data_IF_388513929243
#
_entry.id   IF_388513929243
#
_cell.length_a   1.000
_cell.length_b   1.000
_cell.length_c   1.000
_cell.angle_alpha   90.00
_cell.angle_beta   90.00
_cell.angle_gamma   90.00
#
_symmetry.space_group_name_H-M   'P 1'
#
loop_
_entity.id
_entity.type
_entity.pdbx_description
1 polymer ?
#
# COMPACT_ATOMS: atom_id res chain seq x y z
N UNK A 1 -15.97 -44.13 56.79
CA UNK A 1 -14.89 -44.80 57.24
C UNK A 1 -13.94 -44.84 56.07
N UNK A 2 -12.61 -44.44 55.89
CA UNK A 2 -11.86 -44.29 55.86
C UNK A 2 -11.93 -44.10 53.90
N UNK A 3 -10.79 -42.92 53.83
CA UNK A 3 -10.08 -42.48 52.67
C UNK A 3 -9.27 -43.61 51.96
N UNK A 4 -8.89 -43.06 50.51
CA UNK A 4 -7.97 -43.78 49.49
C UNK A 4 -7.93 -42.51 48.75
N UNK A 5 -7.09 -41.77 48.83
CA UNK A 5 -6.48 -41.41 47.58
C UNK A 5 -6.04 -42.31 46.63
N UNK A 6 -5.53 -42.64 44.99
CA UNK A 6 -4.70 -42.97 44.33
C UNK A 6 -4.23 -42.23 42.93
N UNK A 7 -3.09 -41.81 42.48
CA UNK A 7 -2.48 -41.27 41.79
C UNK A 7 -3.05 -41.02 40.78
N UNK A 8 -3.18 -40.37 39.17
CA UNK A 8 -3.15 -40.79 38.16
C UNK A 8 -2.53 -41.40 37.01
N UNK A 9 -2.41 -41.70 36.39
CA UNK A 9 -1.63 -41.91 34.65
C UNK A 9 -2.05 -40.88 33.77
N UNK A 10 -1.68 -39.44 33.48
CA UNK A 10 -1.85 -39.03 32.50
C UNK A 10 -1.11 -40.02 30.88
N UNK A 11 -1.84 -40.38 30.07
CA UNK A 11 -2.01 -41.04 29.03
C UNK A 11 -0.83 -40.19 28.39
N UNK A 12 -0.12 -39.99 28.03
CA UNK A 12 0.80 -39.73 26.99
C UNK A 12 0.64 -40.12 25.21
N UNK A 13 -0.11 -39.22 24.43
CA UNK A 13 -0.10 -39.74 23.45
C UNK A 13 1.05 -39.06 22.46
N UNK A 14 1.45 -40.48 22.51
CA UNK A 14 2.76 -40.36 21.31
C UNK A 14 1.69 -39.72 20.05
N UNK A 15 1.88 -38.79 19.71
CA UNK A 15 1.63 -38.46 18.28
C UNK A 15 3.32 -38.62 17.51
N UNK A 16 3.24 -40.21 16.60
CA UNK A 16 4.10 -40.72 15.99
C UNK A 16 5.01 -39.31 15.19
N UNK A 17 6.00 -39.22 15.26
CA UNK A 17 6.87 -37.94 14.85
C UNK A 17 6.59 -38.42 13.76
N UNK A 18 5.98 -37.52 12.61
CA UNK A 18 6.88 -37.71 10.94
C UNK A 18 8.02 -37.26 11.07
N UNK A 19 8.69 -38.08 10.58
CA UNK A 19 10.28 -37.58 10.00
C UNK A 19 10.30 -36.23 9.16
N UNK A 20 10.88 -35.93 9.98
CA UNK A 20 11.48 -33.83 9.21
C UNK A 20 12.39 -34.43 8.25
N UNK A 21 11.96 -34.46 6.99
CA UNK A 21 12.94 -34.08 5.83
C UNK A 21 13.81 -32.74 6.20
N UNK A 22 14.93 -33.32 6.12
CA UNK A 22 16.12 -32.25 6.34
C UNK A 22 16.17 -31.15 5.10
N UNK A 23 16.25 -29.97 5.15
CA UNK A 23 16.86 -28.93 4.10
C UNK A 23 17.81 -28.91 3.01
N UNK A 24 18.70 -30.22 3.05
CA UNK A 24 19.67 -30.75 2.79
C UNK A 24 19.83 -32.02 1.39
N UNK A 25 18.09 -32.71 1.67
CA UNK A 25 17.66 -33.84 1.18
C UNK A 25 16.57 -33.86 0.35
N UNK A 26 15.91 -32.27 -0.23
CA UNK A 26 15.09 -32.28 -1.22
C UNK A 26 15.77 -31.71 -2.19
N UNK A 27 16.13 -31.99 -3.35
CA UNK A 27 16.22 -32.09 -4.45
C UNK A 27 15.53 -31.22 -4.81
N UNK A 28 15.80 -29.80 -4.68
CA UNK A 28 15.08 -28.34 -4.79
C UNK A 28 15.07 -28.48 -6.18
N UNK A 29 14.55 -28.61 -7.07
CA UNK A 29 14.39 -28.10 -8.71
C UNK A 29 15.21 -26.90 -8.48
N UNK A 30 16.55 -26.89 -9.25
CA UNK A 30 17.21 -25.28 -9.28
C UNK A 30 16.09 -24.40 -9.63
N UNK A 31 15.42 -24.08 -9.00
CA UNK A 31 14.39 -22.54 -9.58
C UNK A 31 15.51 -21.73 -9.79
N UNK A 32 16.14 -21.29 -11.34
CA UNK A 32 17.20 -20.34 -11.70
C UNK A 32 16.68 -18.72 -11.24
N UNK A 33 15.76 -18.44 -10.54
CA UNK A 33 15.71 -17.17 -10.27
C UNK A 33 15.11 -17.29 -8.85
N UNK A 34 15.65 -17.88 -7.73
CA UNK A 34 14.41 -18.38 -6.39
C UNK A 34 14.32 -17.25 -5.57
N UNK A 35 14.43 -15.61 -6.33
CA UNK A 35 13.61 -14.26 -5.82
C UNK A 35 12.87 -13.60 -7.06
N UNK A 36 12.72 -14.27 -7.75
CA UNK A 36 11.52 -14.09 -8.81
C UNK A 36 10.36 -13.90 -8.25
N UNK A 37 9.73 -12.95 -8.75
CA UNK A 37 8.12 -12.42 -8.95
C UNK A 37 7.71 -13.80 -8.46
N UNK A 38 6.78 -14.22 -7.56
CA UNK A 38 6.01 -15.21 -7.34
C UNK A 38 4.40 -15.29 -7.94
N UNK A 39 4.91 -15.89 -9.12
CA UNK A 39 3.39 -15.65 -10.55
C UNK A 39 2.08 -16.39 -10.12
N UNK A 40 2.48 -17.56 -9.57
CA UNK A 40 1.41 -18.46 -9.31
C UNK A 40 0.64 -17.84 -7.78
N UNK A 41 1.58 -17.40 -7.11
CA UNK A 41 0.47 -16.89 -5.86
C UNK A 41 -0.08 -15.50 -6.50
N UNK A 42 0.04 -14.56 -7.39
CA UNK A 42 0.01 -13.35 -7.77
C UNK A 42 -1.03 -13.47 -8.51
N UNK A 43 -1.36 -15.03 -9.29
CA UNK A 43 -2.67 -15.32 -10.04
C UNK A 43 -4.38 -14.71 -9.36
N UNK A 44 -3.84 -15.11 -8.31
CA UNK A 44 -5.30 -15.37 -7.64
C UNK A 44 -5.44 -13.93 -6.39
N UNK A 45 -4.15 -13.09 -6.51
CA UNK A 45 -4.22 -11.67 -5.43
C UNK A 45 -5.36 -11.11 -6.00
N UNK A 46 -6.38 -10.62 -4.92
CA UNK A 46 -7.24 -10.02 -5.46
C UNK A 46 -6.85 -8.58 -5.60
N UNK A 47 -7.41 -7.41 -6.66
CA UNK A 47 -6.88 -6.12 -6.59
C UNK A 47 -7.78 -5.09 -5.40
N UNK A 48 -6.63 -4.55 -4.83
CA UNK A 48 -7.58 -3.53 -3.46
C UNK A 48 -8.62 -2.58 -4.12
N UNK A 49 -9.41 -2.90 -3.71
CA UNK A 49 -10.93 -1.87 -3.64
C UNK A 49 -10.51 -0.64 -2.82
N UNK A 50 -11.21 0.69 -2.67
CA UNK A 50 -11.35 1.54 -1.84
C UNK A 50 -13.02 2.10 -2.63
N UNK A 51 -13.76 2.60 -1.15
CA UNK A 51 -14.80 3.30 -1.05
C UNK A 51 -14.74 4.56 -0.71
N UNK A 52 -15.27 5.62 -1.25
CA UNK A 52 -15.36 7.25 -1.15
C UNK A 52 -17.09 7.41 -0.60
N UNK A 53 -17.55 8.12 0.43
CA UNK A 53 -18.14 8.06 1.05
C UNK A 53 -18.99 9.66 0.36
N UNK A 54 -19.79 9.60 -0.66
CA UNK A 54 -19.86 11.19 -1.30
C UNK A 54 -20.89 12.04 -0.62
N UNK A 55 -20.64 13.20 -0.72
CA UNK A 55 -21.58 14.68 -0.51
C UNK A 55 -21.27 14.98 1.37
N UNK A 56 -19.74 14.45 1.42
CA UNK A 56 -18.85 14.92 2.78
C UNK A 56 -17.83 15.73 2.32
N UNK A 57 -17.92 17.00 2.93
CA UNK A 57 -16.83 17.79 3.20
C UNK A 57 -15.01 17.24 2.92
N UNK A 58 -15.23 16.28 3.44
CA UNK A 58 -14.02 15.29 3.92
C UNK A 58 -14.84 14.06 4.45
N UNK A 59 -13.84 12.87 4.02
CA UNK A 59 -13.81 11.58 4.61
C UNK A 59 -12.54 11.00 4.29
N UNK A 60 -11.77 10.63 5.60
CA UNK A 60 -10.53 10.32 6.15
C UNK A 60 -10.69 9.46 6.52
N UNK A 61 -9.59 8.15 5.90
CA UNK A 61 -9.41 7.09 6.58
C UNK A 61 -7.86 7.07 7.32
N UNK A 62 -7.85 6.76 8.65
CA UNK A 62 -7.20 6.68 9.42
C UNK A 62 -6.12 5.33 9.44
N UNK A 63 -4.79 5.22 9.36
CA UNK A 63 -4.09 4.23 9.04
C UNK A 63 -3.57 3.89 10.77
N UNK A 64 -3.40 2.36 11.32
CA UNK A 64 -3.14 2.37 12.57
C UNK A 64 -1.76 1.67 12.03
N UNK A 65 -0.62 2.13 12.34
CA UNK A 65 0.86 1.58 11.84
C UNK A 65 1.11 0.85 12.67
N UNK A 66 1.45 1.17 14.18
CA UNK A 66 1.80 0.10 15.04
C UNK A 66 1.37 -1.53 15.14
N UNK A 67 -0.24 -1.13 14.58
CA UNK A 67 -0.80 -2.95 14.52
C UNK A 67 -0.64 -3.10 13.75
N UNK A 68 -0.46 -2.27 12.14
CA UNK A 68 0.20 -3.13 11.17
C UNK A 68 2.03 -3.57 11.23
N UNK A 69 2.45 -3.38 11.88
CA UNK A 69 4.05 -3.63 11.97
C UNK A 69 3.96 -4.47 13.09
N UNK A 70 2.90 -4.74 13.83
CA UNK A 70 2.96 -5.90 14.98
C UNK A 70 2.20 -7.11 13.99
N UNK A 71 1.23 -6.80 12.80
CA UNK A 71 0.79 -7.88 12.37
C UNK A 71 2.02 -8.44 11.10
N UNK A 72 2.82 -7.48 11.10
CA UNK A 72 3.37 -8.18 9.99
C UNK A 72 4.70 -8.52 10.75
N UNK A 73 4.94 -7.85 11.64
CA UNK A 73 6.25 -9.26 13.10
C UNK A 73 5.47 -10.65 13.02
N UNK A 74 4.13 -10.85 13.32
CA UNK A 74 3.63 -12.05 13.92
C UNK A 74 3.48 -13.00 12.72
N UNK A 75 3.51 -13.25 11.41
CA UNK A 75 3.54 -13.92 10.78
C UNK A 75 4.91 -14.26 10.48
N UNK A 76 5.28 -15.36 11.23
CA UNK A 76 6.77 -16.58 11.23
C UNK A 76 6.72 -17.65 10.43
N UNK A 77 7.42 -18.07 10.37
CA UNK A 77 7.35 -19.35 9.65
C UNK A 77 8.41 -20.49 10.10
N UNK A 78 8.41 -21.80 9.86
CA UNK A 78 9.36 -22.57 10.28
C UNK A 78 10.24 -23.11 8.95
N UNK A 79 9.76 -22.75 7.63
CA UNK A 79 11.09 -23.37 6.54
C UNK A 79 11.41 -21.75 6.53
N UNK A 80 12.59 -20.93 6.09
CA UNK A 80 12.44 -19.85 5.22
C UNK A 80 12.91 -19.92 4.11
N UNK A 81 12.94 -21.01 3.10
CA UNK A 81 12.46 -21.39 1.90
C UNK A 81 11.40 -21.70 1.37
N UNK A 82 9.67 -22.03 2.02
CA UNK A 82 9.06 -22.08 2.17
C UNK A 82 8.10 -20.64 1.67
N UNK A 83 7.83 -20.58 0.27
CA UNK A 83 7.44 -19.59 -0.15
C UNK A 83 6.07 -19.06 0.14
N UNK A 84 5.80 -18.54 1.58
CA UNK A 84 4.33 -17.85 1.99
C UNK A 84 3.61 -16.85 1.33
N UNK A 85 2.91 -16.44 0.59
CA UNK A 85 1.74 -15.28 0.74
C UNK A 85 1.35 -14.97 2.05
N UNK A 86 2.21 -13.61 2.74
CA UNK A 86 1.83 -12.95 3.74
C UNK A 86 0.55 -11.42 3.33
N UNK A 87 -0.60 -11.83 2.64
CA UNK A 87 -1.54 -10.77 2.65
C UNK A 87 -1.71 -10.31 4.21
N UNK A 88 -1.31 -9.41 4.16
CA UNK A 88 -2.00 -8.75 5.73
C UNK A 88 -2.92 -7.92 5.38
N UNK A 89 -4.17 -8.57 6.12
CA UNK A 89 -5.69 -7.81 5.50
C UNK A 89 -5.42 -7.31 7.77
N UNK A 90 -4.34 -6.25 7.73
CA UNK A 90 -4.70 -5.59 8.59
C UNK A 90 -6.20 -4.11 8.13
N UNK A 91 -7.15 -4.08 8.47
CA UNK A 91 -7.90 -2.75 7.69
C UNK A 91 -7.38 -1.70 8.35
N UNK A 92 -7.37 -0.94 7.55
CA UNK A 92 -7.07 0.77 8.01
C UNK A 92 -8.01 0.84 8.63
N UNK A 93 -8.13 1.46 9.99
CA UNK A 93 -9.33 1.86 11.10
C UNK A 93 -9.02 0.53 11.98
N UNK A 94 -7.94 -0.13 12.16
CA UNK A 94 -8.18 -0.69 13.33
C UNK A 94 -8.52 0.15 14.95
N UNK A 95 -9.36 -0.49 15.62
CA UNK A 95 -9.93 0.12 16.38
C UNK A 95 -9.21 0.11 17.45
N UNK A 96 -8.89 1.39 18.52
CA UNK A 96 -8.13 1.41 19.55
C UNK A 96 -6.51 2.14 19.48
N UNK A 97 -6.26 2.70 18.18
CA UNK A 97 -5.03 3.78 18.22
C UNK A 97 -5.75 5.20 17.88
N UNK A 98 -6.28 5.61 17.64
CA UNK A 98 -6.40 7.14 17.60
C UNK A 98 -6.80 7.68 18.66
N UNK A 99 -6.19 7.83 19.76
CA UNK A 99 -6.16 9.45 20.66
C UNK A 99 -5.24 10.31 20.52
N UNK A 100 -5.99 10.60 19.18
CA UNK A 100 -6.00 11.68 18.80
C UNK A 100 -7.52 12.65 18.62
N UNK A 101 -7.72 13.45 19.71
CA UNK A 101 -8.63 13.75 20.26
C UNK A 101 -9.72 14.06 18.69
N UNK A 102 -10.70 13.54 18.52
CA UNK A 102 -12.03 14.16 17.87
C UNK A 102 -12.67 14.60 18.87
N UNK A 103 -12.72 16.15 19.17
CA UNK A 103 -14.07 16.52 19.99
C UNK A 103 -14.93 16.26 19.18
N UNK A 104 -15.89 14.93 19.07
CA UNK A 104 -17.21 15.11 18.98
C UNK A 104 -18.02 13.55 19.85
N UNK A 105 -18.81 13.93 20.82
CA UNK A 105 -19.65 13.25 21.71
C UNK A 105 -20.58 12.97 20.76
N UNK A 106 -20.61 11.23 20.75
CA UNK A 106 -21.96 10.36 20.83
C UNK A 106 -21.50 9.14 20.37
N UNK A 107 -21.53 8.41 22.03
CA UNK A 107 -22.05 7.26 21.98
C UNK A 107 -21.28 5.89 21.01
N UNK A 108 -20.60 5.03 21.96
CA UNK A 108 -19.93 3.93 21.62
C UNK A 108 -20.48 2.86 20.70
N UNK A 109 -20.69 3.01 19.73
CA UNK A 109 -21.38 1.42 19.36
C UNK A 109 -20.30 0.21 18.36
N UNK A 110 -20.73 -0.84 18.93
CA UNK A 110 -20.05 -2.11 18.43
C UNK A 110 -19.25 -2.27 16.62
N UNK A 111 -18.42 -2.24 16.09
CA UNK A 111 -18.02 -2.41 15.11
C UNK A 111 -18.89 -3.33 13.93
N UNK A 112 -20.43 -2.94 13.58
CA UNK A 112 -20.76 -3.67 12.61
C UNK A 112 -20.73 -2.87 11.51
N UNK A 113 -20.70 -3.91 10.30
CA UNK A 113 -20.48 -3.90 8.84
C UNK A 113 -21.20 -1.82 8.72
N UNK A 114 -20.14 -1.14 8.73
CA UNK A 114 -20.89 0.14 8.09
C UNK A 114 -21.80 -0.10 6.91
N UNK A 115 -23.15 0.07 7.00
CA UNK A 115 -24.12 -0.67 6.54
C UNK A 115 -24.19 0.84 5.13
N UNK A 116 -24.26 0.36 3.93
CA UNK A 116 -23.60 1.36 2.68
C UNK A 116 -25.42 2.02 2.81
N UNK A 117 -25.65 3.37 3.51
CA UNK A 117 -26.73 4.06 3.60
C UNK A 117 -26.87 4.46 1.76
N UNK A 118 -27.61 4.20 1.22
CA UNK A 118 -28.16 4.53 0.24
C UNK A 118 -28.72 5.92 0.46
N UNK A 119 -27.97 6.77 -0.29
CA UNK A 119 -28.28 8.44 -0.55
C UNK A 119 -29.40 9.08 -0.66
N UNK A 120 -29.90 9.91 0.14
CA UNK A 120 -31.04 10.45 0.12
C UNK A 120 -31.14 11.12 -1.36
N UNK A 121 -32.19 10.86 -2.15
CA UNK A 121 -32.00 11.41 -3.32
C UNK A 121 -32.74 13.33 -3.01
N UNK A 122 -31.85 14.28 -3.73
CA UNK A 122 -32.05 15.16 -3.81
C UNK A 122 -31.74 15.81 -2.49
N UNK A 123 -30.72 14.94 -1.81
CA UNK A 123 -29.75 15.33 -0.47
C UNK A 123 -29.36 17.18 -0.79
N UNK A 124 -28.86 17.54 -0.40
CA UNK A 124 -28.06 19.06 -0.40
C UNK A 124 -26.63 17.92 -0.07
N UNK A 125 -25.70 18.76 -1.10
CA UNK A 125 -24.10 18.37 -1.16
C UNK A 125 -23.43 19.66 -0.57
N UNK A 126 -21.98 19.37 -0.20
CA UNK A 126 -21.35 20.79 0.26
C UNK A 126 -20.87 21.19 -0.97
N UNK A 127 -21.28 22.19 -0.81
CA UNK A 127 -20.84 23.52 -2.38
C UNK A 127 -19.53 24.26 -1.86
N UNK A 128 -18.79 24.96 -2.57
CA UNK A 128 -18.13 25.66 -2.70
C UNK A 128 -18.14 26.56 -3.92
N UNK A 129 -17.95 28.00 -3.18
CA UNK A 129 -17.63 29.06 -4.92
C UNK A 129 -16.66 28.89 -5.84
N UNK A 130 -17.48 29.12 -6.80
CA UNK A 130 -16.82 29.09 -8.64
C UNK A 130 -15.92 30.02 -8.44
N UNK A 131 -14.38 30.12 -7.37
CA UNK A 131 -13.76 31.05 -7.22
C UNK A 131 -12.76 31.39 -8.61
N UNK A 132 -13.02 30.40 -9.63
CA UNK A 132 -12.58 30.56 -11.20
C UNK A 132 -13.01 30.64 -12.05
N UNK A 133 -14.30 30.60 -11.73
CA UNK A 133 -15.03 30.87 -12.69
C UNK A 133 -15.53 29.61 -14.27
N UNK A 134 -15.24 28.52 -13.31
CA UNK A 134 -14.90 27.38 -13.89
C UNK A 134 -16.22 27.22 -14.75
N UNK A 135 -16.52 26.74 -16.08
CA UNK A 135 -17.64 26.33 -16.75
C UNK A 135 -18.12 24.96 -16.75
N UNK A 136 -19.18 24.67 -15.80
CA UNK A 136 -20.05 23.84 -15.42
C UNK A 136 -21.03 23.27 -16.44
N UNK A 137 -21.24 24.16 -17.14
CA UNK A 137 -22.98 23.89 -18.07
C UNK A 137 -23.31 22.03 -18.42
N UNK A 138 -22.07 21.95 -18.89
CA UNK A 138 -22.37 20.42 -19.57
C UNK A 138 -20.47 19.73 -19.16
N UNK A 139 -20.57 18.51 -19.28
CA UNK A 139 -19.69 17.70 -19.07
C UNK A 139 -18.17 17.91 -20.00
N UNK A 140 -18.64 18.27 -21.10
CA UNK A 140 -17.68 18.33 -21.87
C UNK A 140 -17.01 19.41 -22.40
N UNK A 141 -17.37 20.58 -22.05
CA UNK A 141 -17.27 22.13 -21.66
C UNK A 141 -16.38 22.00 -20.15
N UNK A 142 -16.76 21.61 -19.24
CA UNK A 142 -15.60 21.20 -17.79
C UNK A 142 -15.02 20.39 -18.38
N UNK A 143 -14.50 19.47 -18.79
CA UNK A 143 -13.20 18.58 -19.20
C UNK A 143 -12.17 19.54 -19.89
N UNK A 144 -12.62 20.47 -21.07
CA UNK A 144 -11.90 21.07 -21.87
C UNK A 144 -11.83 22.51 -21.77
N UNK A 145 -12.15 22.81 -20.23
CA UNK A 145 -12.37 24.26 -19.70
C UNK A 145 -10.59 24.62 -19.78
N UNK A 146 -9.99 25.59 -20.91
CA UNK A 146 -9.00 25.99 -20.51
C UNK A 146 -8.21 26.81 -19.27
N UNK A 147 -8.93 27.57 -18.14
CA UNK A 147 -8.59 27.94 -17.28
C UNK A 147 -8.40 26.92 -16.15
N UNK A 148 -9.23 25.66 -15.84
CA UNK A 148 -8.78 24.76 -15.57
C UNK A 148 -7.32 24.10 -15.78
N UNK A 149 -6.97 24.47 -17.23
CA UNK A 149 -5.29 23.79 -17.30
C UNK A 149 -4.51 24.56 -17.33
N UNK A 150 -4.84 26.18 -17.12
CA UNK A 150 -4.13 27.12 -17.06
C UNK A 150 -3.60 26.98 -15.29
N UNK A 151 -4.74 26.73 -14.61
CA UNK A 151 -4.58 26.51 -13.16
C UNK A 151 -3.43 25.61 -13.00
N UNK A 152 -3.89 24.40 -13.69
CA UNK A 152 -3.30 22.85 -12.78
C UNK A 152 -1.76 23.10 -13.38
N UNK A 153 -1.36 23.78 -14.44
CA UNK A 153 0.10 23.75 -15.20
C UNK A 153 0.51 25.05 -14.27
N UNK A 154 -0.04 25.96 -13.77
CA UNK A 154 1.15 27.11 -13.12
C UNK A 154 0.68 26.58 -11.86
N UNK A 155 0.02 25.24 -11.31
CA UNK A 155 0.63 25.21 -9.43
C UNK A 155 2.24 24.74 -9.11
N UNK A 156 2.29 25.17 -8.00
CA UNK A 156 4.14 24.82 -7.58
C UNK A 156 4.01 23.57 -6.94
N UNK A 157 4.87 23.10 -7.21
CA UNK A 157 5.56 21.79 -6.54
C UNK A 157 5.30 22.44 -4.65
N UNK A 158 4.90 21.88 -3.79
CA UNK A 158 5.09 21.79 -2.23
C UNK A 158 6.30 21.23 -1.90
N UNK A 159 6.79 21.89 -1.04
CA UNK A 159 8.22 21.68 -0.23
C UNK A 159 7.63 20.13 0.23
N UNK A 160 8.92 19.00 -0.04
CA UNK A 160 9.29 17.92 0.34
C UNK A 160 8.17 16.82 -0.39
N UNK A 161 8.21 17.02 -1.84
CA UNK A 161 7.34 16.75 -3.20
C UNK A 161 7.76 16.53 -4.18
N UNK A 162 7.52 15.69 -5.04
CA UNK A 162 8.01 15.68 -6.81
C UNK A 162 6.34 16.13 -7.00
N UNK A 163 6.42 16.63 -8.17
CA UNK A 163 5.33 16.20 -8.85
C UNK A 163 5.70 15.07 -9.94
N UNK A 164 4.06 14.16 -10.04
CA UNK A 164 4.42 12.97 -10.30
C UNK A 164 3.62 13.25 -11.87
N UNK A 165 2.37 14.26 -11.95
CA UNK A 165 1.79 14.25 -13.14
C UNK A 165 1.18 15.92 -12.95
N UNK A 166 0.75 16.02 -13.94
CA UNK A 166 0.31 17.73 -13.90
C UNK A 166 -1.25 17.35 -15.19
N UNK A 167 -1.81 18.08 -14.83
CA UNK A 167 -2.93 18.52 -15.69
C UNK A 167 -3.46 17.25 -16.21
N UNK A 168 -3.80 15.85 -15.75
CA UNK A 168 -4.06 14.92 -15.99
C UNK A 168 -5.74 15.37 -15.74
N UNK A 169 -6.50 14.70 -17.05
CA UNK A 169 -8.04 14.78 -16.74
C UNK A 169 -8.66 13.43 -16.09
N UNK A 170 -8.36 13.37 -15.01
CA UNK A 170 -8.86 12.14 -13.92
C UNK A 170 -7.97 12.31 -12.80
N UNK A 171 -8.64 11.94 -12.26
CA UNK A 171 -8.42 11.85 -10.59
C UNK A 171 -7.63 10.69 -10.33
N UNK A 172 -6.34 10.33 -9.72
CA UNK A 172 -5.53 9.07 -9.40
C UNK A 172 -6.56 7.84 -8.35
N UNK A 173 -6.50 7.12 -8.29
CA UNK A 173 -6.99 5.13 -8.33
C UNK A 173 -5.74 4.62 -8.10
N UNK A 174 -5.45 4.54 -6.95
CA UNK A 174 -4.20 3.75 -6.69
C UNK A 174 -4.14 3.05 -5.26
N UNK A 175 -3.26 2.25 -4.80
CA UNK A 175 -3.42 1.15 -3.55
C UNK A 175 -3.36 2.70 -2.59
N UNK A 176 -3.95 1.74 -1.14
CA UNK A 176 -3.92 2.82 -0.17
C UNK A 176 -4.42 4.29 0.06
N UNK A 177 -5.66 4.04 -0.23
CA UNK A 177 -6.88 5.37 -0.41
C UNK A 177 -6.53 5.88 1.00
N UNK A 178 -6.78 7.01 1.33
CA UNK A 178 -6.58 7.51 2.46
C UNK A 178 -7.55 8.53 2.85
N UNK A 179 -8.29 8.99 1.88
CA UNK A 179 -9.42 9.29 1.55
C UNK A 179 -9.16 10.38 0.93
N UNK A 180 -10.55 11.97 1.00
CA UNK A 180 -10.06 12.87 0.24
C UNK A 180 -10.91 14.21 1.04
N UNK A 181 -10.21 15.53 0.95
CA UNK A 181 -10.74 16.83 1.68
C UNK A 181 -11.00 17.42 -0.02
N UNK A 182 -12.32 18.20 0.29
CA UNK A 182 -12.21 19.29 -0.07
C UNK A 182 -11.71 20.89 0.28
N UNK A 183 -10.93 21.36 -1.15
CA UNK A 183 -10.42 22.63 -0.40
C UNK A 183 -11.24 23.76 0.03
N UNK A 184 -11.50 23.66 1.60
CA UNK A 184 -12.75 24.46 2.23
C UNK A 184 -11.56 24.96 3.64
N UNK A 185 -12.50 25.94 4.41
CA UNK A 185 -12.10 26.82 5.76
C UNK A 185 -11.22 27.82 5.33
N UNK A 186 -11.89 29.01 4.44
CA UNK A 186 -11.04 29.90 4.48
C UNK A 186 -10.53 30.30 3.64
N UNK A 187 -9.70 28.80 2.98
CA UNK A 187 -8.78 28.89 1.82
C UNK A 187 -9.41 29.19 0.30
N UNK A 188 -9.52 29.56 -0.42
CA UNK A 188 -10.31 29.53 -2.21
C UNK A 188 -8.94 28.95 -2.92
N UNK A 189 -9.36 28.06 -4.01
CA UNK A 189 -8.68 27.98 -4.98
C UNK A 189 -8.22 26.64 -4.68
N UNK A 190 -6.91 26.47 -5.83
CA UNK A 190 -6.15 25.23 -5.89
C UNK A 190 -5.03 25.61 -5.20
N UNK A 191 -5.12 25.04 -4.44
CA UNK A 191 -4.01 25.06 -2.97
C UNK A 191 -3.04 23.95 -2.47
N UNK A 192 -2.37 23.54 -3.49
CA UNK A 192 -1.38 22.42 -3.33
C UNK A 192 -0.75 22.19 -2.10
N UNK A 193 -0.47 23.37 -1.39
CA UNK A 193 0.26 23.55 -0.29
C UNK A 193 -0.87 23.02 1.10
N UNK A 194 -1.86 23.45 0.86
CA UNK A 194 -2.85 22.76 2.32
C UNK A 194 -3.12 21.37 1.74
N UNK A 195 -3.31 21.04 0.78
CA UNK A 195 -3.17 19.85 0.07
C UNK A 195 -1.87 18.97 0.97
N UNK A 196 -0.91 19.16 0.95
CA UNK A 196 0.74 18.96 1.23
C UNK A 196 0.31 18.87 2.45
N UNK A 197 0.22 19.70 3.33
CA UNK A 197 0.16 19.95 4.48
C UNK A 197 -0.98 18.64 5.58
N UNK A 198 -2.19 18.78 5.14
CA UNK A 198 -3.11 17.76 5.04
C UNK A 198 -2.39 16.58 4.94
N UNK A 199 -1.94 15.61 3.84
CA UNK A 199 -0.91 14.72 3.79
C UNK A 199 -0.22 14.48 4.84
N UNK A 200 0.96 15.47 5.38
CA UNK A 200 1.66 15.24 5.91
C UNK A 200 1.32 15.14 7.29
N UNK A 201 0.18 15.50 7.81
CA UNK A 201 -0.59 15.57 9.34
C UNK A 201 -1.43 14.17 9.09
N UNK A 202 -1.66 13.54 8.45
CA UNK A 202 -2.02 11.73 8.13
C UNK A 202 -0.88 11.04 8.47
N UNK A 203 -1.17 10.15 9.08
CA UNK A 203 -0.17 9.44 9.36
C UNK A 203 -0.74 7.93 7.94
N UNK A 204 1.30 7.88 7.10
CA UNK A 204 0.95 6.76 6.69
C UNK A 204 0.88 7.89 4.92
N UNK A 205 0.70 9.07 4.86
CA UNK A 205 -0.10 9.60 3.66
C UNK A 205 1.32 9.69 3.01
N UNK A 206 1.55 9.51 1.78
CA UNK A 206 2.90 9.37 0.78
C UNK A 206 2.76 10.26 0.02
N UNK A 207 1.27 10.64 -0.74
CA UNK A 207 0.94 11.68 -1.80
C UNK A 207 -0.41 12.43 -1.36
N UNK A 208 -0.13 12.93 -2.57
CA UNK A 208 -2.17 13.36 -3.05
C UNK A 208 -2.40 13.75 -4.57
N UNK A 209 -3.01 13.61 -5.06
CA UNK A 209 -3.85 14.47 -6.09
C UNK A 209 -5.13 15.27 -6.00
N UNK A 210 -4.79 16.61 -6.39
CA UNK A 210 -5.61 17.71 -5.58
C UNK A 210 -6.06 17.70 -7.60
N UNK A 211 -7.30 18.31 -7.77
CA UNK A 211 -8.20 18.28 -9.26
C UNK A 211 -9.21 18.96 -9.20
N UNK A 212 -10.12 19.27 -10.07
CA UNK A 212 -11.35 19.90 -9.71
C UNK A 212 -12.32 18.63 -10.73
N UNK A 213 -13.14 18.57 -9.98
CA UNK A 213 -14.28 17.83 -10.14
C UNK A 213 -15.80 18.84 -10.50
N UNK A 214 -16.40 18.39 -11.10
CA UNK A 214 -18.06 19.03 -11.37
C UNK A 214 -19.33 18.17 -11.22
N UNK A 215 -19.49 18.47 -9.99
CA UNK A 215 -20.21 17.82 -8.58
C UNK A 215 -21.72 18.53 -9.16
N UNK A 216 -22.75 17.34 -8.67
CA UNK A 216 -24.19 18.55 -8.88
C UNK A 216 -24.36 18.67 -7.44
N UNK A 217 -24.96 20.31 -7.29
CA UNK A 217 -25.55 20.80 -5.89
C UNK A 217 -26.36 19.94 -5.64
N UNK A 218 -26.88 18.85 -5.85
CA UNK A 218 -27.85 17.67 -5.20
C UNK A 218 -27.50 16.46 -5.64
N UNK A 219 -27.35 15.77 -4.72
CA UNK A 219 -27.31 14.62 -4.70
C UNK A 219 -28.20 14.11 -5.88
N UNK A 220 -28.15 13.36 -6.93
CA UNK A 220 -28.96 12.99 -8.23
C UNK A 220 -29.80 12.08 -7.70
N UNK A 221 -30.84 12.18 -8.16
CA UNK A 221 -32.15 10.48 -8.09
C UNK A 221 -33.47 11.09 -8.71
N UNK A 222 -34.19 10.67 -7.78
CA UNK A 222 -35.81 10.72 -8.54
C UNK A 222 -36.09 11.84 -8.26
N UNK A 223 -36.95 13.09 -8.94
CA UNK A 223 -36.87 14.72 -8.22
C UNK A 223 -35.98 15.50 -8.91
N UNK A 224 -34.27 14.70 -8.96
CA UNK A 224 -33.59 15.45 -9.61
C UNK A 224 -32.49 15.11 -10.24
N UNK A 225 -32.65 14.52 -11.37
CA UNK A 225 -32.35 13.54 -12.15
C UNK A 225 -30.79 14.27 -12.69
N UNK A 226 -30.98 15.26 -13.04
CA UNK A 226 -29.94 16.55 -13.57
C UNK A 226 -30.23 17.88 -12.91
N UNK A 227 -29.40 17.90 -11.44
CA UNK A 227 -29.27 18.73 -11.07
C UNK A 227 -28.29 19.68 -11.26
N UNK A 228 -28.30 21.07 -10.67
CA UNK A 228 -27.24 22.07 -11.45
C UNK A 228 -25.59 21.80 -10.81
N UNK A 229 -25.15 22.06 -12.00
CA UNK A 229 -23.45 21.91 -11.03
C UNK A 229 -22.83 22.81 -10.43
N UNK A 230 -21.80 22.52 -9.91
CA UNK A 230 -20.69 23.81 -9.87
C UNK A 230 -19.57 22.84 -9.67
N UNK A 231 -18.40 23.52 -9.60
CA UNK A 231 -16.54 23.10 -9.79
C UNK A 231 -15.89 22.95 -8.17
N UNK A 232 -16.39 21.30 -7.96
CA UNK A 232 -15.46 21.59 -6.73
C UNK A 232 -13.85 21.58 -6.62
N UNK A 233 -13.48 21.43 -5.74
CA UNK A 233 -11.66 21.38 -6.14
C UNK A 233 -11.21 20.45 -4.77
N UNK A 234 -10.94 18.86 -5.03
CA UNK A 234 -10.95 18.19 -3.86
C UNK A 234 -9.36 18.05 -4.26
N UNK A 235 -8.59 17.44 -2.95
CA UNK A 235 -7.60 16.53 -2.61
C UNK A 235 -8.12 15.21 -2.12
N UNK A 236 -7.47 14.23 -2.56
CA UNK A 236 -7.47 12.79 -2.43
C UNK A 236 -6.28 12.72 -2.23
N UNK A 237 -5.98 11.92 -1.15
CA UNK A 237 -4.67 11.44 -0.41
C UNK A 237 -4.58 9.65 -0.12
N UNK A 238 -3.21 9.57 -0.11
CA UNK A 238 -2.99 7.76 -0.62
C UNK A 238 -1.71 7.84 0.06
N UNK A 239 -1.22 6.41 0.80
CA UNK A 239 -0.15 5.87 1.29
C UNK A 239 0.48 5.21 0.00
N UNK A 240 0.10 5.40 -0.90
CA UNK A 240 0.99 5.05 -2.08
C UNK A 240 1.57 5.99 -3.13
N UNK A 241 2.70 5.94 -3.69
CA UNK A 241 3.15 6.88 -4.74
C UNK A 241 2.45 6.84 -5.92
N UNK A 242 2.02 7.65 -6.43
CA UNK A 242 0.99 8.16 -7.44
C UNK A 242 2.17 8.36 -9.16
N UNK A 243 1.87 8.40 -10.15
CA UNK A 243 2.02 8.37 -11.30
C UNK A 243 1.17 9.03 -12.35
N UNK A 244 1.43 9.19 -13.48
CA UNK A 244 0.37 9.42 -14.82
C UNK A 244 -0.66 8.19 -14.89
N UNK A 245 -0.26 6.96 -14.65
CA UNK A 245 -0.99 5.68 -14.67
C UNK A 245 -2.04 5.20 -13.88
N UNK A 246 -2.01 6.08 -12.82
CA UNK A 246 -2.74 6.33 -11.54
C UNK A 246 -3.81 7.38 -11.83
N UNK A 247 -4.08 7.90 -12.64
CA UNK A 247 -5.09 9.10 -13.41
C UNK A 247 -6.28 8.33 -13.88
N UNK A 248 -6.84 7.43 -13.53
CA UNK A 248 -7.88 6.68 -14.29
C UNK A 248 -9.15 7.01 -13.87
N UNK A 249 -9.40 7.63 -12.71
CA UNK A 249 -11.04 8.13 -12.49
C UNK A 249 -11.27 9.58 -13.34
N UNK A 250 -12.22 9.31 -14.16
CA UNK A 250 -12.73 9.99 -15.38
C UNK A 250 -14.21 10.71 -14.78
N UNK A 251 -14.54 10.42 -13.62
CA UNK A 251 -15.73 10.66 -13.23
C UNK A 251 -16.85 9.47 -13.59
N UNK A 252 -17.74 9.67 -13.64
CA UNK A 252 -18.93 8.34 -13.04
C UNK A 252 -20.71 9.35 -13.49
N UNK A 253 -21.62 8.44 -14.25
CA UNK A 253 -22.88 9.14 -14.11
C UNK A 253 -23.29 8.62 -12.72
N UNK A 254 -24.62 9.91 -12.72
CA UNK A 254 -25.09 9.51 -11.52
C UNK A 254 -26.55 9.84 -11.91
N UNK A 255 -27.48 8.99 -11.85
CA UNK A 255 -28.91 9.44 -12.87
C UNK A 255 -28.24 9.73 -14.01
N UNK A 256 -29.03 11.08 -14.14
CA UNK A 256 -28.90 12.22 -15.32
C UNK A 256 -27.64 12.90 -15.38
N UNK A 257 -27.07 12.92 -14.30
CA UNK A 257 -25.55 14.20 -13.95
C UNK A 257 -24.87 13.28 -14.61
N UNK A 258 -23.33 13.92 -15.30
CA UNK A 258 -22.46 13.14 -15.32
C UNK A 258 -21.33 14.19 -14.78
N UNK A 259 -20.47 13.32 -13.65
CA UNK A 259 -19.63 14.04 -13.19
C UNK A 259 -18.35 13.64 -13.71
N UNK A 260 -17.38 15.25 -13.87
CA UNK A 260 -16.41 15.13 -14.50
C UNK A 260 -15.00 14.99 -13.60
N UNK A 261 -13.75 15.29 -14.22
CA UNK A 261 -12.68 15.64 -13.38
C UNK A 261 -11.97 15.97 -14.16
N UNK A 262 -10.96 17.25 -14.06
CA UNK A 262 -10.46 17.50 -15.07
C UNK A 262 -8.76 18.43 -14.37
N UNK A 263 -7.94 18.90 -14.61
CA UNK A 263 -6.81 19.02 -14.07
C UNK A 263 -6.16 18.94 -12.71
N UNK A 264 -5.69 17.79 -12.78
CA UNK A 264 -5.71 16.70 -11.96
C UNK A 264 -3.93 16.92 -11.66
N UNK A 265 -3.34 17.22 -10.80
CA UNK A 265 -1.86 17.20 -10.40
C UNK A 265 -1.59 16.45 -9.27
N UNK A 266 -1.05 15.10 -9.48
CA UNK A 266 -0.58 14.15 -8.47
C UNK A 266 1.01 14.66 -7.83
N UNK A 267 1.40 14.07 -6.46
CA UNK A 267 1.93 15.10 -5.80
C UNK A 267 2.85 13.81 -5.11
N UNK A 268 4.00 13.16 -5.07
CA UNK A 268 4.26 12.13 -4.36
C UNK A 268 5.65 12.79 -3.31
N UNK A 269 5.94 12.19 -2.13
CA UNK A 269 6.55 12.53 -1.15
C UNK A 269 8.06 12.00 -1.09
N UNK A 270 8.96 12.97 -1.03
CA UNK A 270 10.52 12.24 -0.63
C UNK A 270 10.77 11.37 0.55
N UNK A 271 9.90 11.30 1.24
CA UNK A 271 9.23 10.30 2.41
C UNK A 271 9.16 8.73 1.78
N UNK A 272 8.51 9.06 0.68
CA UNK A 272 8.41 7.20 0.03
C UNK A 272 10.21 6.81 -0.01
N UNK A 273 10.19 5.40 0.85
CA UNK A 273 11.14 4.77 1.55
C UNK A 273 11.85 5.86 1.76
N UNK A 274 11.73 5.77 3.08
CA UNK A 274 12.42 6.64 4.14
C UNK A 274 13.42 5.47 4.57
N UNK A 275 14.14 6.49 5.33
CA UNK A 275 15.09 5.37 6.25
C UNK A 275 14.26 4.61 7.50
N UNK A 276 15.01 3.84 7.79
CA UNK A 276 13.98 2.81 8.87
C UNK A 276 14.69 2.81 10.10
N UNK A 277 14.48 2.70 11.18
CA UNK A 277 15.33 2.73 12.52
C UNK A 277 16.48 1.35 12.59
N UNK A 278 17.81 1.18 12.53
CA UNK A 278 18.62 -0.04 12.59
C UNK A 278 19.17 -0.21 11.14
N UNK A 279 18.53 0.49 10.19
CA UNK A 279 19.24 0.03 8.82
C UNK A 279 20.10 0.96 8.26
N UNK A 280 21.04 1.04 7.44
CA UNK A 280 20.91 1.09 6.51
C UNK A 280 20.23 2.51 5.52
N UNK A 281 21.13 3.58 4.67
CA UNK A 281 19.67 3.81 3.87
C UNK A 281 20.05 3.24 3.03
N UNK A 282 18.41 3.55 2.45
CA UNK A 282 18.27 2.63 1.35
C UNK A 282 18.89 2.88 -0.14
N UNK A 283 19.32 1.95 -0.59
CA UNK A 283 19.56 1.86 -2.48
C UNK A 283 18.28 1.73 -2.71
N UNK A 284 17.99 2.96 -3.92
CA UNK A 284 16.95 3.09 -4.96
C UNK A 284 17.53 2.44 -5.87
N UNK A 285 16.29 1.22 -6.28
CA UNK A 285 16.72 0.65 -7.27
C UNK A 285 15.54 1.41 -8.00
N UNK A 286 15.27 2.00 -8.05
CA UNK A 286 13.57 2.70 -9.09
C UNK A 286 12.77 1.52 -9.36
N UNK A 287 13.10 1.06 -11.01
CA UNK A 287 11.59 0.39 -11.30
C UNK A 287 12.21 -1.29 -11.48
N UNK A 288 13.06 -1.60 -10.75
CA UNK A 288 14.01 -2.80 -10.47
C UNK A 288 13.57 -3.58 -9.33
N UNK A 289 13.26 -5.18 -9.48
CA UNK A 289 13.68 -5.65 -7.82
C UNK A 289 14.64 -6.62 -8.17
N UNK A 290 15.40 -6.88 -6.48
CA UNK A 290 16.59 -7.60 -6.64
C UNK A 290 16.63 -8.99 -7.21
N UNK A 291 17.94 -9.59 -8.07
CA UNK A 291 18.19 -10.91 -8.27
C UNK A 291 19.43 -10.62 -7.82
N UNK A 292 19.66 -11.15 -6.42
CA UNK A 292 20.93 -11.69 -5.48
C UNK A 292 21.48 -12.90 -5.99
N UNK A 293 22.77 -13.06 -5.88
CA UNK A 293 22.92 -14.40 -6.37
C UNK A 293 22.49 -15.38 -5.11
N UNK A 294 22.35 -16.69 -5.57
CA UNK A 294 21.87 -17.68 -5.03
C UNK A 294 22.96 -17.96 -3.67
N UNK A 295 23.86 -18.10 -3.73
CA UNK A 295 24.30 -18.10 -2.30
C UNK A 295 25.31 -16.57 -2.18
N UNK A 296 25.30 -16.05 -0.69
CA UNK A 296 26.20 -15.06 0.15
C UNK A 296 27.92 -15.70 0.28
N UNK A 297 28.49 -14.44 0.78
CA UNK A 297 29.64 -15.04 0.89
C UNK A 297 30.36 -16.07 1.95
N UNK A 298 28.90 -16.61 2.95
CA UNK A 298 29.36 -17.29 3.76
C UNK A 298 28.95 -18.60 3.10
N UNK A 299 28.62 -19.00 1.93
CA UNK A 299 27.66 -20.07 1.21
C UNK A 299 26.36 -20.47 1.70
N UNK A 300 26.20 -19.46 2.51
CA UNK A 300 24.39 -19.74 2.29
C UNK A 300 23.41 -19.34 1.52
N UNK A 301 22.31 -20.33 1.71
CA UNK A 301 21.44 -19.48 0.57
C UNK A 301 21.07 -18.00 0.93
N UNK A 302 20.44 -16.89 -0.08
CA UNK A 302 20.14 -15.86 0.31
C UNK A 302 19.30 -15.09 0.06
N UNK A 303 18.00 -15.67 -0.13
CA UNK A 303 16.72 -15.10 -0.60
C UNK A 303 15.80 -16.31 0.36
N UNK A 304 14.65 -15.66 1.33
CA UNK A 304 14.50 -16.33 2.46
C UNK A 304 12.68 -15.79 2.17
N UNK A 305 12.58 -15.46 0.84
CA UNK A 305 10.93 -15.51 0.70
C UNK A 305 10.57 -14.03 0.57
N UNK A 306 9.58 -13.73 0.55
CA UNK A 306 8.51 -12.60 0.32
C UNK A 306 7.42 -12.52 1.89
N UNK A 307 7.07 -11.27 1.27
CA UNK A 307 5.27 -10.59 1.90
C UNK A 307 5.06 -9.74 0.83
N UNK A 308 3.24 -9.90 0.89
CA UNK A 308 2.65 -8.82 0.06
C UNK A 308 1.26 -7.94 1.10
N UNK A 309 2.03 -6.54 1.23
CA UNK A 309 1.24 -6.12 2.39
C UNK A 309 0.07 -5.32 1.18
N UNK A 310 -1.49 -5.86 1.20
CA UNK A 310 -2.35 -5.23 0.52
C UNK A 310 -2.97 -3.88 1.07
N UNK A 311 -3.10 -4.41 2.40
CA UNK A 311 -3.95 -3.25 3.83
C UNK A 311 -2.84 -2.46 4.19
N UNK A 312 -3.15 -1.26 3.44
CA UNK A 312 -2.54 -0.12 4.38
C UNK A 312 -1.51 0.67 3.25
N UNK A 313 -0.50 1.73 3.92
CA UNK A 313 0.38 2.49 3.00
C UNK A 313 1.40 1.78 2.51
N UNK A 314 2.71 2.30 1.53
CA UNK A 314 3.66 2.11 1.67
C UNK A 314 5.13 2.51 3.10
N UNK A 315 4.84 1.46 3.42
CA UNK A 315 5.79 1.11 5.29
C UNK A 315 6.95 0.58 4.41
N UNK A 316 8.31 1.05 4.54
CA UNK A 316 9.70 0.15 4.60
C UNK A 316 9.57 -0.79 6.00
N UNK A 317 8.89 -0.55 7.34
CA UNK A 317 9.05 -0.66 8.54
C UNK A 317 7.97 -1.95 8.38
N UNK A 318 7.01 -2.19 7.64
CA UNK A 318 6.52 -3.46 7.36
C UNK A 318 7.61 -4.53 7.28
N UNK A 319 8.51 -4.08 6.12
CA UNK A 319 9.21 -5.32 5.86
C UNK A 319 10.43 -5.37 6.80
N UNK A 320 11.12 -4.59 7.54
CA UNK A 320 12.23 -4.55 8.42
C UNK A 320 11.60 -5.41 10.10
N UNK A 321 10.10 -5.55 10.07
CA UNK A 321 9.11 -5.60 11.16
C UNK A 321 9.32 -7.56 10.62
N UNK A 322 8.98 -7.71 9.38
CA UNK A 322 8.74 -9.16 8.89
C UNK A 322 10.53 -9.57 9.15
N UNK A 323 11.42 -9.02 8.54
CA UNK A 323 12.94 -9.45 8.60
C UNK A 323 13.50 -9.57 9.80
N UNK A 324 12.94 -8.84 10.94
CA UNK A 324 13.46 -8.96 12.18
C UNK A 324 12.77 -10.10 12.79
N UNK A 325 11.50 -10.36 12.92
CA UNK A 325 10.65 -11.22 13.19
C UNK A 325 11.09 -12.81 12.67
N UNK A 326 11.40 -12.95 11.81
CA UNK A 326 11.97 -14.30 11.16
C UNK A 326 13.00 -14.41 11.80
N UNK A 327 14.15 -13.41 11.83
CA UNK A 327 15.64 -14.02 12.76
C UNK A 327 15.11 -14.21 14.15
N UNK A 328 14.34 -13.19 14.39
CA UNK A 328 14.14 -13.93 15.91
C UNK A 328 13.40 -15.38 16.11
N UNK A 329 12.52 -15.89 15.11
CA UNK A 329 11.88 -17.42 15.12
C UNK A 329 13.07 -18.18 14.48
N UNK A 330 14.02 -18.17 13.90
CA UNK A 330 15.61 -18.85 13.10
C UNK A 330 16.07 -19.21 14.55
N UNK A 331 16.34 -18.47 15.01
CA UNK A 331 17.40 -18.20 16.20
C UNK A 331 16.61 -19.07 17.11
N UNK A 332 15.27 -18.61 17.73
CA UNK A 332 14.17 -19.66 18.72
C UNK A 332 14.36 -21.25 18.38
N UNK A 333 14.22 -21.70 16.43
CA UNK A 333 13.55 -22.63 16.21
C UNK A 333 15.34 -22.82 15.16
N UNK A 334 16.52 -23.02 15.73
CA UNK A 334 17.66 -23.49 15.04
C UNK A 334 17.65 -24.59 14.29
N UNK A 335 18.12 -24.97 12.98
CA UNK A 335 18.21 -26.27 12.13
C UNK A 335 19.08 -26.91 12.63
N UNK A 336 18.74 -28.57 12.35
CA UNK A 336 19.09 -29.58 13.55
C UNK A 336 20.85 -29.61 12.77
N UNK A 337 21.06 -28.82 11.22
CA UNK A 337 22.47 -29.03 10.71
C UNK A 337 22.73 -27.26 10.62
N UNK A 338 24.05 -26.79 10.27
CA UNK A 338 24.44 -25.53 10.25
C UNK A 338 24.09 -24.34 11.09
N UNK A 339 23.68 -23.55 10.94
CA UNK A 339 23.82 -22.05 11.63
C UNK A 339 22.43 -21.33 10.97
N UNK A 340 21.30 -21.21 12.44
CA UNK A 340 20.07 -20.63 12.29
C UNK A 340 20.45 -18.98 11.10
N UNK A 341 19.50 -19.07 9.49
CA UNK A 341 19.83 -17.50 8.66
C UNK A 341 18.89 -16.43 9.41
N UNK A 342 19.50 -15.47 8.97
CA UNK A 342 19.13 -14.45 9.45
C UNK A 342 18.76 -13.15 8.75
N UNK A 343 18.08 -12.36 8.84
CA UNK A 343 17.62 -11.45 7.84
C UNK A 343 18.16 -10.41 8.22
N UNK A 344 19.30 -9.65 7.07
CA UNK A 344 20.28 -8.70 6.85
C UNK A 344 20.19 -7.89 5.51
N UNK A 345 19.21 -8.51 4.77
CA UNK A 345 18.71 -7.47 3.91
C UNK A 345 17.07 -7.54 3.41
N UNK A 346 16.21 -6.30 2.99
CA UNK A 346 15.41 -6.47 2.38
C UNK A 346 15.04 -5.68 1.21
N UNK A 347 14.46 -6.04 -0.13
CA UNK A 347 13.99 -5.14 -1.32
C UNK A 347 12.20 -5.02 -0.59
N UNK A 348 11.89 -3.78 -1.09
CA UNK A 348 10.67 -3.60 -1.43
C UNK A 348 10.36 -2.50 -2.04
N UNK A 349 9.09 -2.47 -2.74
CA UNK A 349 8.32 -2.14 -4.06
C UNK A 349 7.26 -1.97 -3.96
N UNK A 350 6.61 -1.31 -4.83
CA UNK A 350 5.26 -1.05 -5.26
C UNK A 350 4.87 -2.44 -6.63
N UNK A 351 3.96 -3.18 -6.20
CA UNK A 351 3.97 -3.73 -7.55
C UNK A 351 2.22 -3.96 -8.37
N UNK A 352 2.65 -3.49 -9.75
CA UNK A 352 1.65 -3.17 -10.77
C UNK A 352 1.28 -4.48 -11.35
N UNK A 353 0.46 -4.99 -11.50
CA UNK A 353 -0.18 -5.91 -12.16
C UNK A 353 -1.12 -4.77 -13.61
N UNK A 354 -0.61 -5.17 -14.57
CA UNK A 354 -1.33 -5.12 -15.94
C UNK A 354 -2.07 -6.14 -16.78
N UNK A 355 -3.52 -5.78 -16.73
CA UNK A 355 -3.94 -6.94 -17.98
C UNK A 355 -5.25 -6.33 -19.16
N UNK A 356 -5.95 -7.37 -19.30
CA UNK A 356 -6.73 -6.29 -20.22
C UNK A 356 -7.89 -6.11 -19.98
N UNK A 357 -8.45 -5.77 -18.46
CA UNK A 357 -8.62 -5.32 -17.54
C UNK A 357 -8.50 -3.59 -17.39
N UNK A 358 -7.26 -3.64 -16.99
CA UNK A 358 -6.69 -2.32 -16.79
C UNK A 358 -4.99 -2.63 -15.87
N UNK A 359 -4.91 -1.93 -15.26
CA UNK A 359 -3.60 -1.43 -14.99
C UNK A 359 -3.41 -1.26 -13.08
N UNK A 360 -3.25 -2.24 -12.19
CA UNK A 360 -3.81 -1.97 -10.96
C UNK A 360 -2.74 -2.39 -10.09
N UNK A 361 -2.41 -1.34 -9.13
CA UNK A 361 -1.38 -1.58 -7.92
C UNK A 361 -1.67 -2.89 -7.11
N UNK A 362 -1.15 -3.68 -6.94
CA UNK A 362 -1.51 -4.90 -6.24
C UNK A 362 -1.52 -4.80 -4.47
N UNK A 363 -0.12 -3.77 -4.18
CA UNK A 363 0.46 -3.95 -2.47
C UNK A 363 1.94 -3.06 -3.02
N UNK A 364 2.18 -3.16 -1.44
CA UNK A 364 3.94 -2.90 -1.19
C UNK A 364 4.39 -4.66 -1.13
N UNK A 365 5.01 -5.08 -2.12
CA UNK A 365 6.21 -6.32 -1.97
C UNK A 365 7.44 -6.62 -1.31
N UNK A 366 7.12 -7.10 -0.08
CA UNK A 366 8.56 -7.45 0.34
C UNK A 366 9.57 -8.73 0.06
N UNK A 367 10.81 -8.77 -0.04
CA UNK A 367 11.64 -9.49 -0.62
C UNK A 367 12.83 -9.85 0.32
N UNK A 368 12.96 -11.07 1.09
CA UNK A 368 14.06 -10.76 2.41
C UNK A 368 15.45 -11.41 2.15
N UNK A 369 16.18 -11.14 2.58
CA UNK A 369 17.30 -11.63 2.40
C UNK A 369 18.44 -11.86 3.46
N UNK A 370 19.46 -13.20 3.26
CA UNK A 370 20.46 -13.33 4.78
C UNK A 370 21.71 -11.61 4.62
N UNK A 371 21.49 -11.56 3.56
CA UNK A 371 22.88 -10.43 3.01
C UNK A 371 22.55 -8.99 2.49
N UNK A 372 23.52 -7.96 2.32
CA UNK A 372 23.22 -7.13 1.50
C UNK A 372 23.73 -7.40 -0.14
N UNK A 373 23.24 -6.86 -0.64
CA UNK A 373 23.25 -6.46 -1.86
C UNK A 373 23.25 -5.33 -2.75
N UNK A 374 24.21 -4.64 -3.76
CA UNK A 374 24.27 -3.95 -4.74
C UNK A 374 23.76 -3.91 -5.29
N UNK A 375 22.97 -2.50 -5.85
CA UNK A 375 22.11 -2.49 -6.78
C UNK A 375 22.66 -2.96 -8.33
N UNK A 376 23.64 -3.03 -8.39
CA UNK A 376 24.14 -4.27 -9.87
C UNK A 376 23.22 -5.16 -9.68
N UNK A 377 22.70 -5.75 -8.94
CA UNK A 377 21.62 -6.96 -8.96
C UNK A 377 20.47 -6.75 -8.88
N UNK A 378 19.75 -5.53 -8.71
CA UNK A 378 18.44 -5.18 -8.94
C UNK A 378 17.91 -5.39 -10.87
N UNK A 379 18.19 -6.59 -11.25
CA UNK A 379 17.76 -6.63 -12.71
C UNK A 379 16.62 -7.11 -13.22
N UNK A 380 15.38 -7.34 -12.31
CA UNK A 380 14.38 -8.25 -12.51
C UNK A 380 13.43 -6.25 -12.64
N UNK A 381 12.93 -6.55 -13.82
CA UNK A 381 12.31 -5.33 -14.01
C UNK A 381 11.09 -6.12 -15.15
N UNK A 382 10.25 -6.97 -14.63
CA UNK A 382 9.70 -7.20 -14.79
C UNK A 382 9.13 -8.89 -14.99
N UNK A 383 7.73 -9.16 -15.07
CA UNK A 383 7.62 -11.19 -14.72
C UNK A 383 6.44 -11.18 -16.01
N UNK A 384 5.99 -11.70 -16.31
CA UNK A 384 4.75 -12.24 -17.16
C UNK A 384 3.87 -13.31 -16.75
N UNK A 385 2.50 -13.24 -16.51
CA UNK A 385 2.02 -14.51 -16.74
C UNK A 385 1.16 -14.79 -17.72
N UNK A 386 1.46 -15.39 -18.74
CA UNK A 386 0.80 -15.60 -19.76
C UNK A 386 -0.84 -16.78 -19.92
N UNK A 387 -0.92 -17.55 -18.67
CA UNK A 387 -2.22 -17.62 -18.25
C UNK A 387 -3.60 -16.82 -17.77
N UNK A 388 -2.79 -15.54 -17.89
CA UNK A 388 -4.08 -14.61 -17.18
C UNK A 388 -3.61 -13.53 -18.45
N UNK A 389 -2.74 -13.50 -19.24
CA UNK A 389 -2.25 -12.24 -19.83
C UNK A 389 -2.07 -10.93 -19.23
N UNK A 390 -0.84 -11.29 -18.10
CA UNK A 390 -0.84 -9.88 -17.10
C UNK A 390 0.94 -10.17 -17.14
N UNK A 391 1.33 -8.90 -17.25
CA UNK A 391 2.33 -8.48 -17.02
C UNK A 391 2.77 -8.05 -15.40
N UNK A 392 3.53 -8.10 -14.79
CA UNK A 392 3.86 -7.19 -13.41
C UNK A 392 5.28 -6.62 -13.42
N UNK A 393 4.78 -5.11 -13.15
CA UNK A 393 6.20 -4.67 -13.47
C UNK A 393 6.28 -3.52 -11.90
N UNK A 394 7.45 -3.53 -11.47
CA UNK A 394 7.60 -2.02 -10.01
C UNK A 394 7.56 -1.19 -10.41
N UNK A 395 7.61 -0.36 -9.34
CA UNK A 395 8.25 1.36 -9.50
C UNK A 395 8.33 1.55 -7.74
N UNK A 396 9.20 2.53 -7.33
CA UNK A 396 9.41 3.22 -6.67
C UNK A 396 10.02 1.70 -5.18
N UNK A 397 11.20 0.99 -6.30
CA UNK A 397 12.02 -0.37 -5.20
C UNK A 397 13.10 0.69 -4.95
N UNK A 398 13.22 0.36 -3.72
CA UNK A 398 14.16 0.07 -2.84
C UNK A 398 14.88 -0.96 -2.29
N UNK A 399 16.08 -1.01 -1.49
CA UNK A 399 16.88 -2.29 -0.87
C UNK A 399 17.41 -1.16 0.36
N UNK A 400 17.17 -2.08 1.14
CA UNK A 400 17.75 -1.72 2.75
C UNK A 400 18.78 -2.97 3.33
N UNK A 401 19.58 -2.55 4.30
CA UNK A 401 20.78 -3.78 4.63
C UNK A 401 20.93 -3.17 5.87
N UNK A 402 21.17 -4.64 7.19
CA UNK A 402 21.29 -4.42 8.20
C UNK A 402 22.56 -4.52 8.58
N UNK A 403 23.34 -3.50 9.28
CA UNK A 403 25.12 -3.64 8.75
C UNK A 403 25.11 -5.14 10.43
N UNK A 404 24.61 -5.06 11.17
CA UNK A 404 24.77 -5.64 12.48
C UNK A 404 24.30 -6.93 12.32
N UNK A 405 24.11 -7.64 11.27
CA UNK A 405 22.92 -8.71 10.82
C UNK A 405 23.86 -9.42 9.70
N UNK A 406 24.67 -8.88 9.00
CA UNK A 406 25.48 -9.73 7.82
C UNK A 406 26.28 -10.35 8.11
N UNK A 407 26.17 -11.52 7.16
CA UNK A 407 26.73 -12.92 7.64
C UNK A 407 28.88 -12.68 7.22
N UNK A 408 29.05 -13.37 8.22
CA UNK A 408 31.13 -13.81 8.24
C UNK A 408 30.97 -14.41 7.05
N UNK A 409 31.80 -13.72 6.02
CA UNK A 409 32.18 -14.17 5.10
C UNK A 409 33.73 -15.36 4.86
N UNK A 410 33.52 -16.30 4.36
CA UNK A 410 34.65 -17.08 4.40
C UNK A 410 36.08 -16.98 4.60
N UNK A 411 36.00 -15.91 3.64
CA UNK A 411 37.58 -14.88 3.68
C UNK A 411 37.79 -14.30 4.78
N UNK A 412 37.24 -14.05 6.13
CA UNK A 412 37.39 -13.36 7.06
C UNK A 412 37.00 -14.53 8.29
N UNK A 413 36.96 -15.78 8.52
CA UNK A 413 37.71 -16.88 9.13
C UNK A 413 38.82 -17.19 8.67
#
# INVERSE_FOLDING_TARGET
MIALMKFAPVLLGFALAQNATTVDDTTYDVVPTPDAVPIDYLMDVEVPVYTITPGLDSDIIYYASETAIQAASAQQTESPFSVFPAATDVPMNAAGENDQTAASTTTVDTPSKRGIRARVACAPQATISNFYDINVDDFSAFVSDPTIASIARSAPTPAGYFNAFTNAGGSSSAYAYLGYAIVNGGKTGYDVNWCASKCNAMNGCLSFNIFFERDPVLDPGSGCPNPTAFANIRCSFWGSALDQSTATNKGQWRSNFQVGIAGSNGYTSYKLGGPVARWDAPQSLKTSAMNAPVHDCADTWTYMGFKLFQSGPFDPNLCSAACDSQTAYNLAHPPSTGKASKCAGFGTYILTMTNKTGSYQQGQMCTLYTSYWDKKYAVNTIAYDDRIGAKYTYSYSFFYSRPDMQPICKSNM
#
